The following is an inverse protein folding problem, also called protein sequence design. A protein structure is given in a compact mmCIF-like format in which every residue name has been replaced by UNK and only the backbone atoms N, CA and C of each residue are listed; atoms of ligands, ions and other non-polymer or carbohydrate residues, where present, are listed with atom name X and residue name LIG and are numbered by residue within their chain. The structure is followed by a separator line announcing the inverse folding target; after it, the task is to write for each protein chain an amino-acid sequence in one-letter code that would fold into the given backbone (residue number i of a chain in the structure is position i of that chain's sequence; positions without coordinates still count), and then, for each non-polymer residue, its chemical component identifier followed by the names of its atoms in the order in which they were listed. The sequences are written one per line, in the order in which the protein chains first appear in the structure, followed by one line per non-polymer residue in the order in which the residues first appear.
data_IF_807472532612
#
_entry.id   IF_807472532612
#
_cell.length_a   1.000
_cell.length_b   1.000
_cell.length_c   1.000
_cell.angle_alpha   90.00
_cell.angle_beta   90.00
_cell.angle_gamma   90.00
#
_symmetry.space_group_name_H-M   'P 1'
#
loop_
_entity.id
_entity.type
_entity.pdbx_description
1 polymer ?
#
# COMPACT_ATOMS: atom_id res chain seq x y z
N UNK A 1 10.30 -5.41 -11.83
CA UNK A 1 8.84 -5.53 -12.39
C UNK A 1 8.92 -4.31 -13.36
N UNK A 2 7.39 -4.89 -14.06
CA UNK A 2 6.87 -3.85 -14.94
C UNK A 2 5.26 -4.64 -15.05
N UNK A 3 4.79 -3.48 -14.83
CA UNK A 3 2.92 -4.12 -14.99
C UNK A 3 2.45 -2.66 -16.72
N UNK A 4 2.13 -3.44 -17.42
CA UNK A 4 1.68 -2.22 -18.31
C UNK A 4 -0.13 -2.56 -18.85
N UNK A 5 -0.82 -3.33 -17.74
CA UNK A 5 -2.54 -3.72 -17.77
C UNK A 5 -2.36 -3.94 -19.90
N UNK A 6 -1.78 -4.19 -20.14
CA UNK A 6 -2.22 -5.03 -21.14
C UNK A 6 -2.67 -6.42 -21.75
N UNK A 7 -2.92 -7.05 -20.55
CA UNK A 7 -3.27 -8.36 -20.53
C UNK A 7 -4.35 -8.86 -19.54
N UNK A 8 -4.56 -7.85 -19.07
CA UNK A 8 -5.33 -7.78 -17.66
C UNK A 8 -4.87 -6.94 -16.42
N UNK A 9 -5.47 -6.70 -15.44
CA UNK A 9 -4.87 -6.28 -14.10
C UNK A 9 -3.84 -6.86 -13.24
N UNK A 10 -2.55 -7.71 -13.71
CA UNK A 10 -1.42 -7.97 -13.50
C UNK A 10 -2.01 -8.20 -11.81
N UNK A 11 -2.89 -9.15 -11.43
CA UNK A 11 -3.16 -9.03 -9.88
C UNK A 11 -3.40 -8.11 -9.06
N UNK A 12 -3.78 -6.54 -9.46
CA UNK A 12 -4.06 -5.32 -8.74
C UNK A 12 -5.38 -5.51 -8.69
N UNK A 13 -5.91 -4.91 -7.61
CA UNK A 13 -7.10 -5.26 -7.34
C UNK A 13 -7.70 -3.70 -6.04
N UNK A 14 -8.94 -3.39 -6.87
CA UNK A 14 -9.34 -2.49 -5.91
C UNK A 14 -10.43 -2.42 -4.47
N UNK A 15 -10.53 -1.38 -3.78
CA UNK A 15 -11.90 -1.21 -2.70
C UNK A 15 -12.80 -0.30 -3.20
N UNK A 16 -14.17 -1.13 -3.66
CA UNK A 16 -15.25 0.15 -3.29
C UNK A 16 -15.85 -0.28 -2.25
N UNK A 17 -16.91 1.00 -1.82
CA UNK A 17 -17.71 1.01 -0.53
C UNK A 17 -17.46 0.65 0.61
N UNK A 18 -18.38 0.61 1.65
CA UNK A 18 -17.83 0.08 2.75
C UNK A 18 -18.03 -1.16 3.33
N UNK A 19 -18.74 -2.46 2.59
CA UNK A 19 -19.35 -3.74 2.53
C UNK A 19 -18.97 -4.15 1.42
N UNK A 20 -18.09 -3.94 0.76
CA UNK A 20 -18.10 -5.28 -0.99
C UNK A 20 -16.93 -5.48 -0.66
N UNK A 21 -15.57 -5.57 -0.10
CA UNK A 21 -14.43 -5.66 0.18
C UNK A 21 -13.67 -5.88 -1.35
N UNK A 22 -12.93 -7.06 -1.39
CA UNK A 22 -12.37 -6.66 -2.78
C UNK A 22 -13.25 -6.79 -4.11
N UNK A 23 -12.89 -6.08 -4.99
CA UNK A 23 -13.09 -5.80 -6.03
C UNK A 23 -12.15 -5.62 -6.96
N UNK A 24 -12.59 -5.86 -8.29
CA UNK A 24 -12.21 -5.63 -9.99
C UNK A 24 -11.94 -4.11 -9.92
N UNK A 25 -10.67 -3.78 -10.56
CA UNK A 25 -10.66 -2.51 -11.02
C UNK A 25 -11.10 -1.93 -12.13
N UNK A 26 -11.73 -1.63 -12.97
CA UNK A 26 -12.26 -1.29 -14.08
C UNK A 26 -10.88 -1.05 -15.19
N UNK A 27 -10.72 -2.20 -15.97
CA UNK A 27 -10.15 -2.42 -16.82
C UNK A 27 -10.30 -2.24 -18.40
N UNK A 28 -9.29 -1.43 -18.84
CA UNK A 28 -9.03 -1.51 -20.48
C UNK A 28 -7.49 -1.53 -20.51
N UNK A 29 -7.64 -2.15 -21.80
CA UNK A 29 -5.85 -2.61 -22.37
C UNK A 29 -5.11 -1.77 -22.30
N UNK A 30 -4.41 -1.31 -21.72
CA UNK A 30 -2.90 -0.83 -21.27
C UNK A 30 -3.49 0.07 -20.09
N UNK A 31 -4.39 -0.07 -19.28
CA UNK A 31 -4.59 0.74 -18.12
C UNK A 31 -6.17 -0.02 -17.09
N UNK A 32 -6.00 0.20 -16.06
CA UNK A 32 -6.78 0.62 -14.63
C UNK A 32 -7.49 1.63 -13.86
N UNK A 33 -8.59 1.51 -13.80
CA UNK A 33 -9.05 2.72 -13.01
C UNK A 33 -9.48 1.94 -11.68
N UNK A 34 -9.46 2.83 -10.56
CA UNK A 34 -10.05 3.13 -9.73
C UNK A 34 -11.05 4.14 -9.14
N UNK A 35 -12.37 3.90 -8.93
CA UNK A 35 -13.03 4.74 -8.47
C UNK A 35 -13.92 5.07 -7.47
N UNK A 36 -14.35 6.12 -7.04
CA UNK A 36 -14.95 6.24 -5.62
C UNK A 36 -16.70 5.59 -6.04
N UNK A 37 -17.30 5.89 -4.72
CA UNK A 37 -16.59 5.65 -3.30
C UNK A 37 -15.72 4.24 -3.40
N UNK A 38 -14.72 4.67 -2.28
CA UNK A 38 -13.62 4.30 -1.90
C UNK A 38 -14.18 3.16 -0.66
N UNK A 39 -13.44 2.18 -0.37
CA UNK A 39 -13.62 1.53 1.17
C UNK A 39 -12.59 2.48 2.38
N UNK A 40 -13.07 2.71 3.20
CA UNK A 40 -12.47 3.04 4.41
C UNK A 40 -11.98 2.10 5.05
N UNK A 41 -10.39 2.04 5.26
CA UNK A 41 -9.83 1.03 6.01
C UNK A 41 -9.99 1.43 7.48
N UNK A 42 -10.81 0.58 8.46
CA UNK A 42 -11.05 0.85 9.74
C UNK A 42 -9.79 0.03 10.27
N UNK A 43 -9.27 -0.81 9.65
CA UNK A 43 -8.69 -1.64 10.71
C UNK A 43 -7.58 -0.74 11.23
N UNK A 44 -6.66 0.08 10.68
CA UNK A 44 -5.74 1.18 10.95
C UNK A 44 -6.33 2.27 11.65
N UNK A 45 -7.54 2.32 12.16
CA UNK A 45 -8.19 3.38 12.75
C UNK A 45 -7.80 3.80 14.52
N UNK A 46 -7.58 5.05 14.96
CA UNK A 46 -7.02 4.99 16.25
C UNK A 46 -6.73 3.94 17.42
N UNK A 47 -5.90 3.40 17.78
CA UNK A 47 -4.69 4.68 17.76
C UNK A 47 -3.45 4.50 16.62
N UNK A 48 -3.66 4.53 15.99
CA UNK A 48 -3.07 3.97 14.80
C UNK A 48 -2.79 5.70 13.96
N UNK A 49 -2.32 5.88 12.86
CA UNK A 49 -2.18 7.25 12.39
C UNK A 49 -3.49 7.76 11.73
N UNK A 50 -4.50 6.78 11.58
CA UNK A 50 -5.10 7.78 11.41
C UNK A 50 -6.34 6.52 10.32
N UNK A 51 -7.43 7.11 9.48
CA UNK A 51 -8.29 6.46 8.27
C UNK A 51 -7.61 6.76 7.37
N UNK A 52 -7.95 5.81 6.27
CA UNK A 52 -7.36 6.13 5.07
C UNK A 52 -8.50 5.49 3.92
N UNK A 53 -8.62 5.49 2.24
CA UNK A 53 -9.18 5.05 1.51
C UNK A 53 -8.49 4.29 0.68
N UNK A 54 -8.52 3.21 0.37
CA UNK A 54 -7.99 2.29 -0.12
C UNK A 54 -8.24 2.37 -1.90
N UNK A 55 -7.10 2.79 -2.39
CA UNK A 55 -7.40 3.02 -3.88
C UNK A 55 -7.77 1.48 -4.85
N UNK A 56 -6.15 0.80 -4.66
CA UNK A 56 -5.71 -0.17 -4.94
C UNK A 56 -4.49 -1.21 -4.78
N UNK A 57 -4.66 -2.09 -4.86
CA UNK A 57 -3.69 -2.79 -4.11
C UNK A 57 -3.04 -4.27 -4.78
N UNK A 58 -1.79 -4.76 -4.39
CA UNK A 58 -1.21 -5.74 -5.09
C UNK A 58 -0.98 -6.40 -4.15
N UNK A 59 -1.12 -7.59 -3.82
CA UNK A 59 -0.54 -8.82 -2.87
C UNK A 59 0.54 -9.10 -3.53
N UNK A 60 1.71 -9.16 -2.72
CA UNK A 60 3.23 -9.42 -3.31
C UNK A 60 3.43 -10.44 -3.57
N UNK A 61 2.71 -11.63 -2.68
CA UNK A 61 3.09 -12.94 -3.04
C UNK A 61 2.08 -13.61 -3.37
N UNK A 62 1.23 -12.86 -4.53
CA UNK A 62 0.00 -13.76 -4.92
C UNK A 62 -1.24 -13.73 -4.19
N UNK A 63 -2.29 -14.51 -5.42
CA UNK A 63 -3.78 -14.45 -4.59
C UNK A 63 -3.82 -15.11 -3.12
N UNK A 64 -4.42 -15.04 -2.41
CA UNK A 64 -5.09 -15.49 -0.98
C UNK A 64 -6.21 -15.94 -0.72
N UNK A 65 -6.78 -16.48 -2.09
CA UNK A 65 -7.88 -16.72 -2.14
C UNK A 65 -8.29 -16.79 -3.58
N UNK A 66 -9.56 -18.20 -4.43
CA UNK A 66 -9.39 -18.47 -5.11
C UNK A 66 -10.37 -17.34 -5.84
N UNK A 67 -11.45 -16.59 -5.00
CA UNK A 67 -12.01 -14.98 -5.35
C UNK A 67 -11.52 -14.10 -5.16
N UNK A 68 -9.96 -14.08 -4.68
CA UNK A 68 -9.47 -13.20 -5.26
C UNK A 68 -8.35 -13.16 -6.43
N UNK A 69 -8.11 -14.71 -7.05
CA UNK A 69 -7.74 -14.49 -8.00
C UNK A 69 -8.74 -14.53 -9.71
N UNK A 70 -10.26 -14.56 -9.19
CA UNK A 70 -10.96 -14.27 -10.62
C UNK A 70 -11.73 -12.68 -10.32
N UNK A 71 -11.23 -11.93 -9.06
CA UNK A 71 -11.23 -10.70 -8.94
C UNK A 71 -9.79 -9.76 -10.17
N UNK A 72 -8.60 -10.29 -9.35
CA UNK A 72 -7.25 -9.41 -9.44
C UNK A 72 -6.48 -10.28 -10.62
N UNK A 73 -7.03 -10.94 -11.38
CA UNK A 73 -6.44 -11.95 -12.51
C UNK A 73 -5.08 -12.69 -12.02
N UNK A 74 -4.33 -13.03 -12.59
CA UNK A 74 -2.80 -13.83 -12.28
C UNK A 74 -1.74 -12.48 -11.77
N UNK A 75 -1.41 -12.60 -10.65
CA UNK A 75 -0.31 -12.14 -10.71
C UNK A 75 0.95 -11.96 -10.99
N UNK A 76 1.53 -10.95 -11.97
CA UNK A 76 2.46 -10.65 -12.39
C UNK A 76 3.13 -10.54 -11.32
N UNK A 77 3.58 -9.95 -10.41
CA UNK A 77 4.60 -9.71 -9.69
C UNK A 77 4.93 -11.14 -8.68
N UNK A 78 3.89 -12.04 -8.28
CA UNK A 78 4.42 -13.35 -7.79
C UNK A 78 5.02 -14.17 -8.69
N UNK A 79 4.25 -14.26 -9.52
CA UNK A 79 4.67 -15.41 -11.16
C UNK A 79 6.14 -14.59 -11.27
N UNK A 80 6.36 -13.48 -11.61
CA UNK A 80 8.22 -13.27 -11.93
C UNK A 80 8.89 -13.32 -10.39
N UNK A 81 8.55 -14.07 -9.57
CA UNK A 81 9.68 -13.91 -8.28
C UNK A 81 10.24 -12.81 -8.10
N UNK A 82 9.80 -11.49 -8.01
CA UNK A 82 10.27 -10.62 -7.62
C UNK A 82 10.97 -10.17 -6.11
N UNK A 83 11.63 -9.15 -6.01
CA UNK A 83 12.38 -9.01 -4.65
C UNK A 83 11.48 -8.72 -4.06
N UNK A 84 11.52 -8.88 -2.40
CA UNK A 84 10.87 -8.50 -1.63
C UNK A 84 11.24 -7.51 -0.38
N UNK A 85 12.52 -6.58 -0.74
CA UNK A 85 13.45 -6.22 -0.11
C UNK A 85 13.66 -5.05 -0.98
N UNK A 86 12.35 -3.94 -0.57
CA UNK A 86 12.32 -3.00 -1.22
C UNK A 86 13.11 -1.62 -0.75
N UNK A 87 13.68 -2.13 0.18
CA UNK A 87 15.17 -0.56 0.45
C UNK A 87 15.90 -0.23 -0.62
N UNK A 88 15.62 1.07 -0.80
CA UNK A 88 16.47 1.36 -2.09
C UNK A 88 15.65 1.16 -3.27
N UNK A 89 14.66 0.92 -3.02
CA UNK A 89 13.98 0.22 -4.49
C UNK A 89 12.98 2.20 -4.88
N UNK A 90 13.21 2.00 -6.16
CA UNK A 90 12.47 2.86 -7.19
C UNK A 90 11.11 2.17 -7.49
N UNK A 91 9.78 2.55 -6.94
CA UNK A 91 8.62 2.48 -7.63
C UNK A 91 8.38 3.80 -8.23
N UNK A 92 8.44 3.58 -9.41
CA UNK A 92 7.71 4.29 -10.56
C UNK A 92 5.94 4.04 -11.32
N UNK A 93 5.52 5.83 -11.35
CA UNK A 93 3.80 4.98 -11.96
C UNK A 93 3.63 6.54 -12.63
N UNK A 94 2.91 5.54 -13.87
CA UNK A 94 2.10 6.38 -15.11
C UNK A 94 1.03 6.77 -14.68
N UNK A 95 0.36 7.90 -14.19
CA UNK A 95 -1.15 7.92 -13.67
C UNK A 95 -1.66 9.15 -14.40
N UNK A 96 -3.02 9.49 -14.20
CA UNK A 96 -4.05 10.62 -14.28
C UNK A 96 -5.13 10.28 -13.32
N UNK A 97 -6.05 11.26 -13.34
CA UNK A 97 -7.08 10.96 -12.92
C UNK A 97 -8.52 12.36 -12.41
N UNK A 98 -8.75 12.24 -11.70
CA UNK A 98 -9.33 13.74 -10.79
C UNK A 98 -9.92 13.28 -9.66
N UNK A 99 -9.34 13.64 -8.63
CA UNK A 99 -9.56 13.46 -7.43
C UNK A 99 -10.15 14.77 -6.30
N UNK A 100 -10.82 14.83 -5.61
CA UNK A 100 -11.31 16.12 -4.77
C UNK A 100 -10.53 15.08 -3.86
N UNK A 101 -9.98 15.89 -3.22
CA UNK A 101 -8.83 15.22 -2.33
C UNK A 101 -9.21 15.33 -0.73
N UNK A 102 -10.00 16.21 -0.68
CA UNK A 102 -10.53 16.75 1.15
C UNK A 102 -9.08 17.02 2.15
N UNK A 103 -8.19 17.33 1.93
CA UNK A 103 -7.37 17.53 2.71
C UNK A 103 -6.07 16.30 2.21
N UNK A 104 -7.04 14.75 2.11
CA UNK A 104 -6.15 14.21 1.97
C UNK A 104 -4.58 14.01 0.77
N UNK A 105 -3.57 13.17 0.96
CA UNK A 105 -2.98 12.82 0.34
C UNK A 105 -3.01 11.43 -0.81
N UNK A 106 -2.99 11.17 -2.06
CA UNK A 106 -2.37 10.49 -2.70
C UNK A 106 -1.12 9.62 -2.15
N UNK A 107 -0.90 8.42 -1.60
CA UNK A 107 0.52 7.67 -0.80
C UNK A 107 0.63 6.23 -1.14
N UNK A 108 1.96 6.14 -1.15
CA UNK A 108 2.20 4.78 -1.15
C UNK A 108 2.12 3.76 -0.05
N UNK A 109 1.65 2.91 0.28
CA UNK A 109 1.40 2.20 1.30
C UNK A 109 2.35 0.43 1.32
N UNK A 110 3.30 0.36 1.88
CA UNK A 110 3.76 -0.67 2.32
C UNK A 110 3.79 -1.60 3.35
N UNK A 111 3.03 -3.35 3.35
CA UNK A 111 2.95 -3.86 3.69
C UNK A 111 4.04 -4.93 4.18
N UNK A 112 4.31 -5.22 5.76
CA UNK A 112 5.33 -6.59 6.01
C UNK A 112 4.25 -7.07 7.20
N UNK A 113 4.82 -8.64 6.86
CA UNK A 113 4.16 -9.63 8.14
C UNK A 113 5.55 -10.45 8.68
N UNK A 114 5.64 -10.00 10.24
CA UNK A 114 6.47 -11.41 11.08
C UNK A 114 5.59 -11.89 12.06
N UNK A 115 5.97 -13.37 12.23
CA UNK A 115 4.50 -13.79 12.80
C UNK A 115 3.42 -13.38 12.21
N UNK A 116 2.31 -12.92 13.36
CA UNK A 116 1.39 -12.96 13.27
C UNK A 116 1.03 -11.51 12.99
N UNK A 117 1.89 -10.72 13.23
CA UNK A 117 2.24 -9.37 13.21
C UNK A 117 1.98 -8.44 11.90
N UNK A 118 1.46 -8.17 11.31
CA UNK A 118 1.04 -7.24 9.86
C UNK A 118 1.39 -5.68 10.17
N UNK A 119 2.23 -5.25 9.86
CA UNK A 119 2.67 -3.57 9.91
C UNK A 119 2.84 -2.97 8.36
N UNK A 120 2.34 -1.97 8.60
CA UNK A 120 1.89 -0.72 7.33
C UNK A 120 2.79 0.55 7.67
N UNK A 121 3.43 0.75 6.53
CA UNK A 121 4.23 2.27 6.60
C UNK A 121 3.56 2.96 5.24
N UNK A 122 3.18 3.96 5.56
CA UNK A 122 2.69 5.12 4.48
C UNK A 122 3.95 6.01 4.20
N UNK A 123 4.22 6.61 2.66
CA UNK A 123 5.54 7.36 2.09
C UNK A 123 5.19 8.69 1.66
N UNK A 124 4.52 8.99 2.84
CA UNK A 124 3.73 10.18 3.16
C UNK A 124 4.73 11.81 2.97
N UNK A 125 5.96 11.61 3.07
CA UNK A 125 6.97 12.26 2.16
C UNK A 125 7.11 12.48 0.43
N UNK A 126 6.65 11.84 0.24
CA UNK A 126 6.54 11.97 -1.22
C UNK A 126 5.16 11.65 -1.77
N UNK A 127 3.89 12.00 -1.48
CA UNK A 127 2.49 12.24 -2.16
C UNK A 127 2.75 12.29 -3.90
N UNK A 128 1.69 11.71 -4.28
CA UNK A 128 1.47 11.70 -5.54
C UNK A 128 0.46 12.36 -6.14
N UNK A 129 0.88 13.36 -6.94
CA UNK A 129 -0.21 14.54 -8.01
C UNK A 129 -1.13 13.68 -8.46
N UNK A 130 -1.83 14.09 -8.81
CA UNK A 130 -2.98 13.66 -9.74
C UNK A 130 -3.62 14.31 -10.12
N UNK A 131 -3.16 14.41 -12.09
CA UNK A 131 -4.19 15.47 -12.49
C UNK A 131 -4.80 14.92 -13.83
N UNK A 132 -5.51 15.64 -14.53
CA UNK A 132 -6.52 15.04 -15.65
C UNK A 132 -5.35 14.81 -16.36
N UNK A 133 -4.00 15.17 -17.04
CA UNK A 133 -3.42 14.87 -17.66
C UNK A 133 -1.98 13.76 -17.07
N UNK A 134 -1.77 12.34 -18.47
CA UNK A 134 -1.09 11.50 -17.74
C UNK A 134 0.33 12.18 -17.09
N UNK A 135 0.96 11.59 -16.10
CA UNK A 135 2.01 12.41 -15.21
C UNK A 135 2.86 10.84 -14.78
N UNK A 136 4.20 10.84 -15.58
CA UNK A 136 4.82 9.88 -14.57
C UNK A 136 5.96 10.54 -13.29
N UNK A 137 5.55 9.49 -12.62
CA UNK A 137 5.90 9.90 -10.98
C UNK A 137 7.22 9.11 -10.09
N UNK A 138 8.03 8.97 -9.62
CA UNK A 138 9.13 8.28 -9.11
C UNK A 138 9.08 8.57 -7.66
N UNK A 139 8.76 7.39 -6.79
CA UNK A 139 8.99 7.25 -5.67
C UNK A 139 10.46 6.59 -5.26
N UNK A 140 11.24 7.25 -4.16
CA UNK A 140 11.97 6.77 -3.83
C UNK A 140 12.00 5.82 -2.33
N UNK A 141 11.70 4.75 -2.36
CA UNK A 141 11.50 3.95 -1.11
C UNK A 141 12.96 4.14 -0.70
N UNK A 142 13.07 4.84 0.08
CA UNK A 142 14.31 5.12 1.44
C UNK A 142 14.38 4.73 3.04
N UNK A 143 14.84 4.69 3.90
CA UNK A 143 15.01 3.84 5.18
C UNK A 143 14.91 4.90 6.04
N UNK A 144 14.57 6.57 5.29
CA UNK A 144 14.41 7.23 6.22
C UNK A 144 13.37 8.09 6.78
N UNK A 145 13.19 7.15 7.97
CA UNK A 145 12.30 7.47 9.04
C UNK A 145 10.96 8.52 9.19
N UNK A 146 11.47 9.65 8.61
CA UNK A 146 10.64 11.30 8.55
C UNK A 146 9.62 10.98 7.22
N UNK A 147 10.68 10.13 6.16
CA UNK A 147 9.10 9.95 4.93
C UNK A 147 8.38 9.45 4.84
N UNK A 148 7.68 8.85 6.46
CA UNK A 148 7.14 7.56 6.73
C UNK A 148 6.33 8.38 7.81
N UNK A 149 5.03 7.25 7.33
CA UNK A 149 3.99 7.14 8.49
C UNK A 149 3.59 6.19 8.80
N UNK A 150 3.73 5.41 10.22
CA UNK A 150 3.26 4.00 10.28
C UNK A 150 2.01 4.10 10.49
N UNK A 151 0.96 3.27 10.22
CA UNK A 151 -0.40 2.77 10.18
C UNK A 151 -0.36 2.74 11.62
N UNK A 152 0.48 1.68 12.42
CA UNK A 152 0.06 1.67 14.20
C UNK A 152 -0.64 0.33 13.71
N UNK A 153 -1.22 0.08 15.65
CA UNK A 153 -1.81 -1.06 15.96
C UNK A 153 -2.95 -0.59 15.94
N UNK A 154 -3.98 -1.57 15.36
CA UNK A 154 -5.33 -2.05 15.89
C UNK A 154 -5.80 -1.91 17.62
N UNK A 155 -6.72 -1.34 18.03
CA UNK A 155 -6.91 -1.59 19.31
C UNK A 155 -7.45 -2.75 19.62
N UNK A 156 -8.10 -3.31 19.22
CA UNK A 156 -9.00 -4.54 19.52
C UNK A 156 -8.37 -5.67 18.33
N UNK A 157 -7.28 -5.15 17.86
CA UNK A 157 -6.47 -6.89 17.10
C UNK A 157 -5.20 -6.28 17.41
N UNK A 158 -4.55 -5.87 18.04
CA UNK A 158 -2.58 -5.75 18.42
C UNK A 158 -1.90 -6.73 17.83
N UNK A 159 -2.76 -8.33 17.98
CA UNK A 159 -1.73 -9.61 18.02
C UNK A 159 -2.45 -9.81 16.36
N UNK A 160 -2.90 -8.89 15.15
CA UNK A 160 -2.51 -8.77 14.39
C UNK A 160 -2.30 -7.72 13.22
N UNK A 161 -2.67 -6.40 14.16
CA UNK A 161 -1.84 -4.94 13.00
C UNK A 161 -1.37 -4.35 14.28
N UNK A 162 0.39 -4.08 14.04
CA UNK A 162 0.97 -4.09 15.28
C UNK A 162 1.98 -3.20 14.78
N UNK A 163 3.31 -2.44 15.16
CA UNK A 163 4.07 -1.89 14.92
C UNK A 163 5.30 -2.77 15.09
N UNK A 164 5.84 -2.87 13.32
CA UNK A 164 7.21 -3.29 13.27
C UNK A 164 8.19 -2.16 12.85
N UNK A 165 9.30 -2.15 12.72
CA UNK A 165 10.40 -1.24 12.47
C UNK A 165 10.00 -0.94 11.07
N UNK A 166 10.28 0.13 10.34
CA UNK A 166 10.59 0.43 9.08
C UNK A 166 11.48 -0.30 8.78
N UNK A 167 12.50 -0.38 8.85
CA UNK A 167 13.22 -1.54 8.18
C UNK A 167 13.09 -2.77 8.29
N UNK A 168 12.63 -3.05 9.16
CA UNK A 168 11.83 -4.75 9.28
C UNK A 168 10.91 -5.00 8.20
N UNK A 169 9.66 -3.80 7.89
CA UNK A 169 8.85 -3.79 6.92
C UNK A 169 9.50 -3.75 5.54
N UNK A 170 10.61 -3.06 5.67
CA UNK A 170 11.15 -2.71 3.85
C UNK A 170 12.50 -3.43 3.30
N UNK A 171 12.57 -4.28 4.11
CA UNK A 171 13.13 -5.67 3.96
C UNK A 171 12.89 -6.90 3.61
N UNK A 172 11.04 -6.89 4.27
CA UNK A 172 10.51 -7.74 3.49
C UNK A 172 8.85 -7.62 3.71
N UNK A 173 8.74 -6.76 2.51
CA UNK A 173 7.77 -6.46 2.03
C UNK A 173 6.54 -7.56 1.14
N UNK A 174 6.03 -8.33 2.04
CA UNK A 174 5.33 -9.34 1.99
C UNK A 174 4.02 -9.85 1.86
N UNK A 175 3.14 -8.68 2.20
CA UNK A 175 1.66 -8.64 2.56
C UNK A 175 1.42 -8.04 0.79
N UNK A 176 1.61 -6.33 1.21
CA UNK A 176 0.90 -5.58 0.35
C UNK A 176 1.61 -4.18 -0.45
N UNK A 177 1.79 -3.86 -1.57
CA UNK A 177 1.62 -2.86 -1.99
C UNK A 177 0.42 -1.67 -2.88
N UNK A 178 0.45 -0.70 -2.09
CA UNK A 178 -1.04 0.00 -2.29
C UNK A 178 -1.00 1.06 -2.70
N UNK A 179 -1.64 1.92 -3.25
CA UNK A 179 -2.07 3.31 -3.25
C UNK A 179 -3.77 4.17 -2.75
N UNK A 180 -3.15 4.90 -1.63
CA UNK A 180 -4.46 4.95 -0.37
C UNK A 180 -4.54 6.46 -0.28
N UNK A 181 -5.50 7.08 -0.29
CA UNK A 181 -5.45 8.63 0.42
C UNK A 181 -5.51 8.68 1.67
N UNK A 182 -4.62 9.51 1.85
CA UNK A 182 -4.16 9.88 3.62
C UNK A 182 -3.84 10.86 4.02
N UNK A 183 -4.79 11.26 5.07
CA UNK A 183 -5.37 10.90 6.07
C UNK A 183 -6.41 11.04 5.56
N UNK A 184 -7.82 10.46 5.62
CA UNK A 184 -9.03 11.32 6.09
C UNK A 184 -9.49 11.83 7.23
N UNK A 185 -10.34 12.73 6.82
CA UNK A 185 -11.02 13.85 7.87
C UNK A 185 -12.17 12.96 8.01
N UNK A 186 -12.46 11.79 9.43
CA UNK A 186 -13.55 11.32 9.53
C UNK A 186 -14.16 11.18 11.01
N UNK A 187 -15.46 12.49 10.91
CA UNK A 187 -15.93 12.70 12.28
C UNK A 187 -17.31 11.64 12.44
N UNK A 188 -17.48 11.16 13.36
CA UNK A 188 -18.45 10.22 14.28
C UNK A 188 -19.51 11.15 13.74
N UNK A 189 -20.89 10.42 13.14
CA UNK A 189 -22.24 11.05 13.02
C UNK A 189 -22.91 10.95 14.57
N UNK A 190 -22.44 11.21 15.28
CA UNK A 190 -23.31 11.02 16.82
C UNK A 190 -22.22 11.65 18.33
N UNK A 191 -22.68 11.35 19.12
CA UNK A 191 -22.05 11.47 20.46
C UNK A 191 -21.53 10.23 20.98
N UNK A 192 -20.29 10.39 20.48
CA UNK A 192 -19.38 9.06 21.15
C UNK A 192 -19.40 8.89 22.95
N UNK A 193 -20.37 7.59 23.25
CA UNK A 193 -19.90 7.33 24.13
C UNK A 193 -18.62 6.49 25.25
N UNK A 194 -17.76 6.63 24.57
CA UNK A 194 -16.46 6.18 24.81
C UNK A 194 -14.81 7.29 23.86
N UNK A 195 -13.82 6.86 24.27
CA UNK A 195 -12.98 7.52 23.59
C UNK A 195 -12.95 6.71 22.81
N UNK A 196 -12.43 7.32 21.46
CA UNK A 196 -12.68 7.09 19.96
C UNK A 196 -11.76 5.84 19.89
N UNK A 197 -10.55 5.41 20.72
CA UNK A 197 -9.47 4.42 20.44
C UNK A 197 -10.21 3.19 21.02
N UNK A 198 -11.41 3.42 21.41
CA UNK A 198 -11.99 2.01 21.78
C UNK A 198 -13.08 1.33 20.72
N UNK A 199 -13.50 3.10 20.30
CA UNK A 199 -14.75 2.73 19.28
C UNK A 199 -14.26 2.26 17.66
N UNK A 200 -15.49 1.42 17.51
CA UNK A 200 -14.80 0.94 16.22
C UNK A 200 -15.84 1.28 15.18
N UNK A 201 -14.73 1.77 13.84
CA UNK A 201 -15.64 2.95 12.72
C UNK A 201 -16.84 1.80 12.18
N UNK A 202 -17.94 1.99 11.82
CA UNK A 202 -18.93 1.48 10.75
C UNK A 202 -19.44 0.14 11.99
N UNK A 203 -19.16 0.05 13.02
CA UNK A 203 -19.78 -1.21 14.27
C UNK A 203 -20.70 0.13 15.04
N UNK A 204 -18.97 0.82 16.12
CA UNK A 204 -19.83 1.81 17.25
C UNK A 204 -20.00 3.00 16.72
N UNK A 205 -19.77 3.85 15.73
CA UNK A 205 -20.08 4.86 14.93
C UNK A 205 -20.35 5.01 13.37
N UNK A 206 -21.34 5.26 12.46
CA UNK A 206 -21.17 5.50 11.06
C UNK A 206 -19.86 6.31 10.81
N UNK A 207 -19.54 6.38 10.20
CA UNK A 207 -17.77 6.83 9.67
C UNK A 207 -17.84 7.29 8.00
N UNK A 208 -18.23 8.03 7.81
CA UNK A 208 -18.40 8.79 6.92
C UNK A 208 -19.01 10.26 6.75
N UNK A 209 -18.06 11.56 6.22
CA UNK A 209 -18.66 12.63 5.98
C UNK A 209 -19.00 12.69 4.66
N UNK A 210 -20.18 13.95 4.26
CA UNK A 210 -19.95 14.47 2.71
C UNK A 210 -18.63 14.78 2.25
N UNK A 211 -17.95 15.06 3.52
CA UNK A 211 -16.20 15.67 2.55
C UNK A 211 -15.09 14.26 2.85
N UNK A 212 -15.53 13.26 2.44
CA UNK A 212 -14.54 12.38 1.81
C UNK A 212 -14.08 12.83 0.48
N UNK A 213 -13.08 12.51 -0.05
CA UNK A 213 -12.34 12.13 -1.08
C UNK A 213 -13.18 11.13 -2.42
N UNK A 214 -13.04 12.03 -3.13
CA UNK A 214 -14.03 11.28 -4.17
C UNK A 214 -13.42 11.74 -5.68
N UNK A 215 -13.90 10.71 -6.75
CA UNK A 215 -13.07 10.92 -8.43
C UNK A 215 -12.87 9.46 -8.23
N UNK A 216 -11.60 9.36 -9.52
CA UNK A 216 -11.35 8.32 -9.52
C UNK A 216 -9.52 8.26 -10.23
N UNK A 217 -9.04 7.65 -10.08
CA UNK A 217 -7.22 7.56 -10.45
C UNK A 217 -7.03 6.38 -11.38
N UNK A 218 -6.72 6.24 -12.30
CA UNK A 218 -6.53 5.61 -13.53
C UNK A 218 -4.73 5.48 -13.66
N UNK A 219 -4.43 4.21 -13.54
CA UNK A 219 -2.66 4.14 -14.00
C UNK A 219 -2.08 3.36 -15.17
N UNK A 220 -1.57 3.51 -15.84
CA UNK A 220 -1.03 2.44 -17.20
C UNK A 220 -0.12 1.91 -17.29
N UNK A 221 0.98 2.48 -15.85
CA UNK A 221 1.97 1.57 -15.73
C UNK A 221 2.82 1.98 -14.58
N UNK A 222 3.22 0.71 -14.01
CA UNK A 222 3.71 0.42 -12.64
C UNK A 222 5.15 -0.18 -12.61
N UNK A 223 6.46 0.12 -12.24
CA UNK A 223 7.42 -0.01 -12.50
C UNK A 223 8.43 -0.33 -11.34
N UNK A 224 8.84 -0.81 -10.94
CA UNK A 224 9.76 -1.15 -9.77
C UNK A 224 11.20 -1.83 -10.36
N UNK A 225 12.22 -0.94 -9.69
CA UNK A 225 13.16 -1.05 -9.98
C UNK A 225 13.89 -1.45 -8.43
N UNK A 226 14.51 -2.15 -8.38
CA UNK A 226 14.96 -2.79 -6.96
C UNK A 226 17.03 -2.77 -7.03
N UNK A 227 17.43 -2.45 -6.32
CA UNK A 227 18.92 -2.27 -6.06
C UNK A 227 19.48 -3.47 -6.74
N UNK A 228 20.78 -3.50 -7.30
CA UNK A 228 21.59 -4.59 -7.16
C UNK A 228 21.72 -5.24 -6.43
N UNK A 229 21.48 -6.70 -6.10
CA UNK A 229 22.51 -7.09 -4.62
C UNK A 229 24.00 -6.84 -5.17
N UNK A 230 24.35 -6.18 -4.32
CA UNK A 230 26.01 -6.16 -3.65
C UNK A 230 26.71 -7.71 -3.70
N UNK A 231 27.42 -7.51 -4.70
CA UNK A 231 28.22 -9.03 -4.86
C UNK A 231 29.16 -9.09 -3.37
N UNK A 232 28.55 -10.03 -2.54
CA UNK A 232 29.65 -10.51 -1.93
C UNK A 232 31.13 -10.06 -2.07
N UNK A 233 32.01 -8.82 -1.53
CA UNK A 233 33.01 -8.87 -2.04
C UNK A 233 33.41 -9.87 -0.69
N UNK A 234 34.25 -10.91 -1.61
CA UNK A 234 34.98 -12.18 -0.81
C UNK A 234 36.45 -11.86 -0.77
N UNK A 235 36.43 -10.97 0.50
CA UNK A 235 37.67 -10.85 0.91
C UNK A 235 38.17 -12.48 1.58
N UNK A 236 38.65 -13.28 1.00
CA UNK A 236 39.39 -14.05 0.51
C UNK A 236 41.14 -13.58 1.61
N UNK A 237 40.88 -13.89 2.87
CA UNK A 237 42.21 -13.70 3.58
C UNK A 237 43.05 -14.76 3.07
N UNK A 238 44.21 -14.46 2.35
CA UNK A 238 45.68 -14.94 2.22
C UNK A 238 46.30 -15.08 3.62
N UNK A 239 45.81 -16.59 4.26
CA UNK A 239 46.65 -17.24 5.21
C UNK A 239 48.47 -17.05 4.46
N UNK A 240 48.97 -16.41 5.02
CA UNK A 240 50.63 -16.68 4.75
C UNK A 240 50.80 -17.54 5.82
N UNK A 241 51.75 -18.43 5.49
CA UNK A 241 51.69 -19.54 5.91
C UNK A 241 53.61 -19.23 6.26
N UNK A 242 53.50 -18.60 7.17
CA UNK A 242 55.97 -18.63 7.58
C UNK A 242 55.55 -19.90 8.30
N UNK A 243 56.45 -20.95 6.93
CA UNK A 243 57.02 -21.85 7.72
C UNK A 243 58.04 -21.41 8.15
N UNK A 244 58.82 -21.84 9.69
CA UNK A 244 59.81 -21.87 10.26
C UNK A 244 59.67 -22.92 11.38
#
# INVERSE_FOLDING_TARGET
YQETFDRGTGGWWGFAGNHLGLQPLGWRRGSVTSRSPWWIDYNHAPPGAGYLHMLCCLNVRGPFSDHHREVAGENAFAAGAYPLDFREAQVRLRLRGEVRLRGAQLVLLLQGRRGKTISGWLLTGQPLSVTRQWSEQTLAVTSQPDQWTCLGARHDRGDYYGHLPLETVLRDVNVNLMLVLFPLTVAPMGKLRESPHRLRAGRDYPVWTSDLPEGYVELDTVRITFPRARAATSTASRSVDHAR
#
